data_IF_379848248457
#
_entry.id   IF_379848248457
#
_cell.length_a   1.000
_cell.length_b   1.000
_cell.length_c   1.000
_cell.angle_alpha   90.00
_cell.angle_beta   90.00
_cell.angle_gamma   90.00
#
_symmetry.space_group_name_H-M   'P 1'
#
loop_
_entity.id
_entity.type
_entity.pdbx_description
1 polymer ?
#
# COMPACT_ATOMS: atom_id res chain seq x y z
N UNK A 1 -6.67 42.82 18.67
CA UNK A 1 -7.13 41.52 18.24
C UNK A 1 -6.93 40.69 17.21
N UNK A 2 -5.36 40.19 16.89
CA UNK A 2 -5.11 39.46 15.82
C UNK A 2 -5.80 38.33 15.77
N UNK A 3 -6.55 38.00 14.44
CA UNK A 3 -7.52 36.85 14.15
C UNK A 3 -6.15 36.12 13.76
N UNK A 4 -5.79 35.45 14.69
CA UNK A 4 -4.86 34.09 14.48
C UNK A 4 -5.52 32.83 13.71
N UNK A 5 -5.84 33.18 12.24
CA UNK A 5 -6.71 31.54 11.96
C UNK A 5 -5.42 30.40 12.36
N UNK A 6 -5.57 29.27 13.09
CA UNK A 6 -5.59 28.74 13.83
C UNK A 6 -5.12 27.30 12.80
N UNK A 7 -4.38 27.44 11.95
CA UNK A 7 -3.74 26.55 10.76
C UNK A 7 -3.59 25.33 10.89
N UNK A 8 -3.96 24.03 11.02
CA UNK A 8 -3.09 22.84 11.54
C UNK A 8 -1.89 22.55 10.83
N UNK A 9 -1.30 22.25 10.71
CA UNK A 9 0.18 21.41 9.90
C UNK A 9 0.22 19.94 10.09
N UNK A 10 0.25 19.04 9.12
CA UNK A 10 0.84 17.81 9.08
C UNK A 10 2.06 17.73 9.39
N UNK A 11 3.51 18.61 8.69
CA UNK A 11 4.53 19.10 8.16
C UNK A 11 5.17 20.19 8.07
N UNK A 12 5.82 20.91 8.68
CA UNK A 12 6.45 22.42 8.73
C UNK A 12 6.22 22.64 6.99
N UNK A 13 5.27 23.93 7.11
CA UNK A 13 4.97 24.49 5.91
C UNK A 13 3.56 23.98 4.71
N UNK A 14 3.57 22.52 5.32
CA UNK A 14 2.29 21.66 4.89
C UNK A 14 0.83 21.64 5.49
N UNK A 15 -0.31 21.90 5.43
CA UNK A 15 -1.67 21.58 5.87
C UNK A 15 -1.94 20.84 5.94
N UNK A 16 -2.60 19.94 7.12
CA UNK A 16 -3.06 18.54 7.50
C UNK A 16 -3.80 18.15 6.33
N UNK A 17 -5.07 19.46 6.31
CA UNK A 17 -6.44 18.91 5.61
C UNK A 17 -6.05 18.11 3.97
N UNK A 18 -5.11 19.19 3.53
CA UNK A 18 -3.99 18.63 2.26
C UNK A 18 -3.55 17.80 1.92
N UNK A 19 -2.60 17.24 3.08
CA UNK A 19 -1.82 16.14 3.64
C UNK A 19 -2.66 14.88 3.25
N UNK A 20 -3.84 15.25 4.49
CA UNK A 20 -4.73 13.98 4.16
C UNK A 20 -5.55 13.40 3.18
N UNK A 21 -6.17 14.36 2.21
CA UNK A 21 -6.20 14.07 0.94
C UNK A 21 -5.66 14.04 -0.18
N UNK A 22 -4.42 14.61 0.18
CA UNK A 22 -3.34 13.91 -1.25
C UNK A 22 -2.86 12.24 -1.00
N UNK A 23 -2.99 11.82 0.48
CA UNK A 23 -2.62 10.52 0.83
C UNK A 23 -3.59 9.64 0.53
N UNK A 24 -4.96 10.36 0.55
CA UNK A 24 -6.24 9.90 0.12
C UNK A 24 -6.28 9.25 -1.46
N UNK A 25 -6.64 10.36 -1.88
CA UNK A 25 -6.44 10.21 -3.39
C UNK A 25 -5.16 9.43 -4.15
N UNK A 26 -3.98 9.73 -3.59
CA UNK A 26 -2.22 9.19 -4.23
C UNK A 26 -3.33 7.38 -3.43
N UNK A 27 -3.94 7.08 -2.44
CA UNK A 27 -3.86 5.49 -1.95
C UNK A 27 -5.20 4.83 -2.81
N UNK A 28 -5.86 5.77 -2.89
CA UNK A 28 -7.40 5.18 -3.68
C UNK A 28 -7.14 5.05 -5.43
N UNK A 29 -5.74 6.19 -6.12
CA UNK A 29 -5.08 6.06 -7.44
C UNK A 29 -4.81 4.32 -7.42
N UNK A 30 -3.48 3.92 -6.61
CA UNK A 30 -3.21 2.97 -6.14
C UNK A 30 -3.59 1.90 -6.56
N UNK A 31 -4.69 1.74 -5.68
CA UNK A 31 -5.84 0.49 -5.89
C UNK A 31 -6.39 0.54 -6.88
N UNK A 32 -7.34 1.36 -7.80
CA UNK A 32 -7.63 1.74 -9.05
C UNK A 32 -6.91 1.48 -10.76
N UNK A 33 -5.63 1.35 -10.27
CA UNK A 33 -4.59 0.54 -10.47
C UNK A 33 -4.28 -1.10 -10.59
N UNK A 34 -5.14 -1.42 -9.44
CA UNK A 34 -4.27 -2.90 -9.15
C UNK A 34 -6.22 -3.72 -10.40
N UNK A 35 -5.50 -4.65 -10.70
CA UNK A 35 -6.08 -5.62 -11.16
C UNK A 35 -6.62 -6.63 -9.96
N UNK A 36 -7.65 -6.66 -9.17
CA UNK A 36 -8.11 -7.38 -7.95
C UNK A 36 -9.93 -7.72 -7.80
N UNK A 37 -10.10 -8.41 -6.92
CA UNK A 37 -11.65 -8.36 -6.62
C UNK A 37 -11.73 -7.25 -5.73
N UNK A 38 -12.82 -7.24 -5.62
CA UNK A 38 -14.04 -5.97 -5.17
C UNK A 38 -12.89 -4.44 -4.89
N UNK A 39 -12.59 -4.47 -5.83
CA UNK A 39 -10.61 -3.25 -6.17
C UNK A 39 -12.12 -1.96 -5.88
N UNK A 40 -13.52 -1.55 -6.37
CA UNK A 40 -13.72 -0.62 -6.20
C UNK A 40 -13.71 -0.12 -4.69
N UNK A 41 -14.20 -1.28 -3.55
CA UNK A 41 -14.60 -1.23 -2.60
C UNK A 41 -12.90 -0.88 -1.77
N UNK A 42 -12.04 -1.67 -2.03
CA UNK A 42 -10.72 -1.60 -1.55
C UNK A 42 -10.44 -0.09 -1.98
N UNK A 43 -10.14 0.44 -2.66
CA UNK A 43 -9.79 1.79 -3.57
C UNK A 43 -10.67 2.74 -2.52
N UNK A 44 -12.00 2.48 -1.97
CA UNK A 44 -12.81 3.29 -0.83
C UNK A 44 -12.23 3.65 -0.01
N UNK A 45 -11.79 2.07 0.47
CA UNK A 45 -11.57 2.28 1.89
C UNK A 45 -9.86 2.42 2.24
N UNK A 46 -9.22 2.09 1.12
CA UNK A 46 -7.70 3.07 0.85
C UNK A 46 -7.89 4.70 1.08
N UNK A 47 -8.71 4.78 0.22
CA UNK A 47 -9.06 6.67 0.63
C UNK A 47 -9.86 6.83 2.49
N UNK A 48 -10.54 6.21 2.81
CA UNK A 48 -10.31 6.66 4.01
C UNK A 48 -9.30 6.34 5.11
N UNK A 49 -8.63 5.45 4.62
CA UNK A 49 -7.48 4.69 5.45
C UNK A 49 -6.75 6.37 5.54
N UNK A 50 -6.83 6.93 4.31
CA UNK A 50 -5.68 8.06 4.14
C UNK A 50 -6.22 9.03 4.87
N UNK A 51 -7.36 9.65 4.56
CA UNK A 51 -7.84 10.59 5.49
C UNK A 51 -8.00 10.37 6.92
N UNK A 52 -7.40 9.20 7.59
CA UNK A 52 -7.43 9.12 9.02
C UNK A 52 -6.10 8.95 9.34
N UNK A 53 -5.23 8.78 8.59
CA UNK A 53 -3.86 8.36 9.24
C UNK A 53 -3.10 9.51 9.81
N UNK A 54 -3.32 10.57 9.87
CA UNK A 54 -2.68 11.69 10.44
C UNK A 54 -3.95 12.36 11.00
N UNK A 55 -5.07 11.89 11.45
CA UNK A 55 -5.82 12.79 11.89
C UNK A 55 -5.25 13.46 13.09
N UNK A 56 -4.87 12.68 13.85
CA UNK A 56 -4.52 13.00 15.92
C UNK A 56 -3.00 13.66 15.79
N UNK A 57 -2.42 14.26 14.34
CA UNK A 57 -1.86 15.67 14.29
C UNK A 57 -2.54 16.70 14.65
N UNK A 58 -3.73 16.89 14.43
CA UNK A 58 -4.80 18.32 14.82
C UNK A 58 -4.90 17.98 16.14
N UNK A 59 -4.20 17.50 17.15
CA UNK A 59 -3.88 17.85 18.84
C UNK A 59 -2.90 19.08 19.06
N UNK A 60 -3.21 19.96 19.54
CA UNK A 60 -2.95 20.76 20.15
C UNK A 60 -0.87 20.07 21.03
N UNK A 61 -0.85 19.31 21.53
CA UNK A 61 0.51 18.09 21.76
C UNK A 61 1.36 18.31 20.32
N UNK A 62 0.65 17.50 18.95
CA UNK A 62 1.04 17.28 18.32
C UNK A 62 1.60 18.85 17.49
N UNK A 63 0.73 19.78 16.89
CA UNK A 63 1.16 20.89 16.93
C UNK A 63 2.35 21.95 17.93
N UNK A 64 2.18 21.68 18.84
CA UNK A 64 3.16 21.83 19.78
C UNK A 64 4.53 21.53 19.74
N UNK A 65 4.64 20.22 19.54
CA UNK A 65 5.92 19.45 18.94
C UNK A 65 6.10 19.79 17.34
N UNK A 66 5.53 19.89 16.35
CA UNK A 66 6.08 20.59 15.14
C UNK A 66 6.43 21.87 15.16
N UNK A 67 6.33 23.12 16.36
CA UNK A 67 7.08 24.07 16.61
C UNK A 67 8.28 24.04 17.64
N UNK A 68 8.28 23.08 18.61
CA UNK A 68 9.19 23.31 19.57
C UNK A 68 10.35 22.06 19.60
N UNK A 69 9.84 21.45 18.77
CA UNK A 69 10.96 19.94 18.16
C UNK A 69 10.68 19.13 19.74
N UNK A 70 10.41 19.10 20.82
CA UNK A 70 10.02 18.94 21.79
C UNK A 70 9.45 17.34 21.85
N UNK A 71 9.89 15.86 22.01
CA UNK A 71 8.96 14.78 21.83
C UNK A 71 8.29 14.24 22.73
N UNK A 72 7.02 14.15 23.36
CA UNK A 72 6.33 14.33 24.57
C UNK A 72 5.76 13.07 24.07
N UNK A 73 5.20 11.89 25.11
CA UNK A 73 4.15 11.00 24.37
C UNK A 73 2.88 11.07 24.19
N UNK A 74 2.26 12.61 24.45
CA UNK A 74 1.19 12.99 23.72
C UNK A 74 1.61 13.73 22.35
N UNK A 75 2.72 13.59 21.90
CA UNK A 75 2.65 13.74 20.53
C UNK A 75 2.65 12.86 19.96
N UNK A 76 2.31 11.55 19.89
CA UNK A 76 2.16 10.16 19.48
C UNK A 76 1.29 10.29 19.17
N UNK A 77 0.75 10.51 17.29
CA UNK A 77 -0.42 10.43 16.59
C UNK A 77 -0.94 9.28 16.08
N UNK A 78 -0.37 8.08 15.87
CA UNK A 78 -0.83 6.60 15.16
C UNK A 78 -2.01 6.36 15.92
N UNK A 79 -2.04 6.14 17.41
CA UNK A 79 -2.92 5.53 17.90
C UNK A 79 -4.51 6.20 17.55
N UNK A 80 -4.58 7.30 17.86
CA UNK A 80 -6.12 8.56 17.97
C UNK A 80 -5.91 8.04 16.17
N UNK A 81 -5.43 8.54 15.74
CA UNK A 81 -5.64 8.26 14.14
C UNK A 81 -6.51 7.03 13.50
N UNK A 82 -5.53 5.41 14.41
CA UNK A 82 -6.08 4.21 13.91
C UNK A 82 -7.17 4.11 14.59
N UNK A 83 -8.02 4.58 15.51
CA UNK A 83 -9.38 4.85 16.64
C UNK A 83 -10.05 5.23 15.16
N UNK A 84 -9.68 6.71 14.98
CA UNK A 84 -10.33 7.44 13.90
C UNK A 84 -11.04 6.59 12.57
N UNK A 85 -10.05 6.04 12.13
CA UNK A 85 -9.70 5.22 10.97
C UNK A 85 -10.64 3.84 10.81
N UNK A 86 -11.01 3.46 11.78
CA UNK A 86 -12.19 2.42 12.04
C UNK A 86 -13.24 2.54 12.26
N UNK A 87 -13.26 3.89 12.84
CA UNK A 87 -14.48 4.38 12.97
C UNK A 87 -15.29 5.07 11.58
N UNK A 88 -14.84 5.41 10.83
CA UNK A 88 -14.65 6.01 9.69
C UNK A 88 -15.22 4.89 8.28
N UNK A 89 -14.20 3.66 8.89
CA UNK A 89 -14.27 2.66 7.80
C UNK A 89 -15.51 1.64 8.28
N UNK A 90 -15.84 1.72 9.09
CA UNK A 90 -17.25 1.14 9.63
C UNK A 90 -18.67 2.39 9.18
N UNK A 91 -18.26 3.82 9.29
CA UNK A 91 -19.42 4.03 9.21
C UNK A 91 -19.64 3.75 7.47
N UNK A 92 -18.46 3.82 6.86
CA UNK A 92 -18.38 4.18 5.55
C UNK A 92 -19.17 2.11 4.46
N UNK A 93 -18.97 1.29 5.56
CA UNK A 93 -19.21 -0.10 4.95
C UNK A 93 -20.73 0.34 5.88
N UNK A 94 -21.39 0.87 7.11
CA UNK A 94 -22.74 0.69 7.20
C UNK A 94 -23.66 1.63 6.97
N UNK A 95 -23.28 2.82 5.92
CA UNK A 95 -23.68 3.19 5.07
C UNK A 95 -23.91 3.04 3.65
N UNK A 96 -23.02 2.06 3.18
CA UNK A 96 -23.20 1.38 1.53
C UNK A 96 -23.88 0.02 2.08
N UNK A 97 -23.97 -0.61 3.57
CA UNK A 97 -25.12 -1.46 3.46
C UNK A 97 -23.67 -2.80 3.10
N UNK A 98 -22.25 -2.72 3.34
CA UNK A 98 -21.30 -3.14 2.94
C UNK A 98 -21.17 -4.46 4.25
N UNK A 99 -21.05 -5.72 4.17
CA UNK A 99 -20.95 -6.53 4.90
C UNK A 99 -18.97 -7.38 4.64
N UNK A 100 -18.45 -6.41 5.55
CA UNK A 100 -16.98 -6.53 5.66
C UNK A 100 -16.90 -6.26 7.23
N UNK A 101 -16.75 -7.05 7.81
CA UNK A 101 -16.32 -6.48 9.21
C UNK A 101 -14.83 -6.67 9.44
N UNK A 102 -14.27 -7.10 8.79
CA UNK A 102 -13.22 -7.38 8.79
C UNK A 102 -11.98 -5.80 8.74
N UNK A 103 -12.38 -5.03 7.46
CA UNK A 103 -12.46 -3.70 7.04
C UNK A 103 -11.90 -2.91 7.95
N UNK A 104 -12.34 -2.42 9.00
CA UNK A 104 -12.61 -1.86 9.66
C UNK A 104 -10.88 -2.01 10.83
N UNK A 105 -10.49 -3.18 10.97
CA UNK A 105 -9.73 -3.93 12.06
C UNK A 105 -8.46 -3.51 10.97
N UNK A 106 -8.78 -4.08 9.65
CA UNK A 106 -7.60 -3.76 8.74
C UNK A 106 -6.89 -2.69 9.10
N UNK A 107 -8.27 -1.34 8.54
CA UNK A 107 -7.85 0.03 8.70
C UNK A 107 -7.09 0.43 9.99
N UNK A 108 -7.83 -0.19 10.84
CA UNK A 108 -6.75 0.75 12.60
C UNK A 108 -5.46 -0.41 12.22
N UNK A 109 -5.37 -1.51 12.01
CA UNK A 109 -3.99 -1.99 12.04
C UNK A 109 -2.88 -1.33 11.11
N UNK A 110 -3.66 -1.30 9.59
CA UNK A 110 -2.62 -0.09 8.61
C UNK A 110 -2.28 0.94 9.10
N UNK A 111 -3.09 1.82 9.97
CA UNK A 111 -2.83 2.87 10.53
C UNK A 111 -1.95 3.01 11.70
N UNK A 112 -2.00 2.12 12.73
CA UNK A 112 -1.43 2.23 13.93
C UNK A 112 0.09 1.78 13.93
N UNK A 113 0.50 1.25 12.73
CA UNK A 113 1.85 0.83 12.43
C UNK A 113 2.50 1.79 11.27
N UNK A 114 1.53 2.73 10.50
CA UNK A 114 2.59 3.40 9.77
C UNK A 114 3.93 4.38 9.79
N UNK A 115 4.12 4.35 11.11
CA UNK A 115 5.50 5.13 12.08
C UNK A 115 6.28 3.86 11.60
N UNK A 116 6.45 2.48 11.59
CA UNK A 116 7.28 1.50 12.22
C UNK A 116 7.11 0.20 10.90
N UNK A 117 7.29 -1.13 12.03
CA UNK A 117 7.23 -2.34 11.22
C UNK A 117 5.61 -2.37 11.47
N UNK A 118 5.01 -3.02 10.30
CA UNK A 118 3.74 -4.12 10.95
C UNK A 118 3.85 -5.01 11.57
N UNK A 119 3.43 -5.13 12.70
CA UNK A 119 3.74 -6.07 14.14
C UNK A 119 2.83 -7.03 13.92
N UNK A 120 3.67 -8.38 14.79
CA UNK A 120 2.74 -9.72 14.23
C UNK A 120 1.61 -9.81 15.41
N UNK A 121 0.13 -9.45 14.28
CA UNK A 121 -1.05 -9.17 15.07
C UNK A 121 -2.03 -10.78 14.88
N UNK A 122 -1.16 -12.20 14.91
CA UNK A 122 -2.36 -13.07 14.42
C UNK A 122 -1.42 -14.14 15.72
N UNK A 123 -0.56 -13.43 16.97
CA UNK A 123 -0.57 -14.16 18.12
C UNK A 123 -0.67 -13.46 19.09
N UNK A 124 -1.48 -13.60 19.91
CA UNK A 124 -2.04 -12.87 21.16
C UNK A 124 -1.64 -12.94 22.11
N UNK A 125 -0.68 -13.97 22.29
CA UNK A 125 0.13 -14.12 23.39
C UNK A 125 1.52 -13.40 23.35
N UNK A 126 1.89 -12.51 22.31
CA UNK A 126 2.88 -11.96 22.40
C UNK A 126 2.70 -10.66 23.02
N UNK A 127 3.59 -10.19 23.41
CA UNK A 127 3.83 -8.07 23.65
C UNK A 127 3.41 -7.29 22.75
N UNK A 128 3.89 -7.62 21.71
CA UNK A 128 3.61 -6.47 20.14
C UNK A 128 1.87 -6.66 20.17
N UNK A 129 1.21 -7.88 20.23
CA UNK A 129 -0.45 -7.55 20.14
C UNK A 129 -0.99 -7.06 21.34
N UNK A 130 -0.34 -7.19 22.94
CA UNK A 130 -1.13 -6.34 23.78
C UNK A 130 -0.90 -4.76 23.68
N UNK A 131 0.37 -4.53 23.17
CA UNK A 131 0.80 -3.28 22.76
C UNK A 131 -0.09 -2.78 21.79
N UNK A 132 -0.68 -3.44 21.04
CA UNK A 132 -2.09 -2.95 19.89
C UNK A 132 -2.88 -2.63 20.47
N UNK A 133 -3.61 -3.97 21.66
CA UNK A 133 -4.93 -3.64 21.98
C UNK A 133 -5.23 -3.26 22.99
N UNK A 134 -3.90 -2.34 23.57
CA UNK A 134 -3.88 -1.65 25.19
C UNK A 134 -3.81 -0.49 24.71
N UNK A 135 -4.85 0.70 24.30
CA UNK A 135 -4.77 2.01 24.27
C UNK A 135 -4.01 2.71 25.23
N UNK A 136 -2.99 3.23 25.31
CA UNK A 136 -2.49 4.05 25.94
C UNK A 136 -3.19 5.03 26.80
N UNK A 137 -3.19 5.78 27.96
CA UNK A 137 -3.90 6.89 28.53
C UNK A 137 -3.83 7.78 28.14
N UNK A 138 -2.82 8.31 26.99
CA UNK A 138 -2.63 9.68 26.41
C UNK A 138 -3.52 9.84 25.46
N UNK A 139 -3.83 8.30 24.50
CA UNK A 139 -5.15 9.06 23.65
C UNK A 139 -6.68 9.57 24.15
N UNK A 140 -6.85 9.31 25.63
CA UNK A 140 -8.08 10.00 26.46
C UNK A 140 -7.70 11.97 26.10
N UNK A 141 -6.44 11.76 26.95
CA UNK A 141 -6.26 13.31 26.83
C UNK A 141 -5.86 13.82 25.50
N UNK A 142 -5.19 13.18 24.56
CA UNK A 142 -6.06 14.06 22.91
C UNK A 142 -7.11 14.11 22.25
N UNK A 143 -8.21 12.79 22.97
CA UNK A 143 -9.81 13.03 22.63
C UNK A 143 -10.22 14.42 23.56
N UNK A 144 -9.85 14.38 24.79
CA UNK A 144 -10.07 15.69 25.55
C UNK A 144 -9.51 16.87 24.87
N UNK A 145 -8.10 16.93 24.29
CA UNK A 145 -7.80 18.01 23.67
C UNK A 145 -8.84 18.58 22.87
N UNK A 146 -8.55 17.44 21.79
CA UNK A 146 -9.49 17.98 20.47
C UNK A 146 -10.88 18.74 20.85
N UNK A 147 -11.86 18.08 22.08
CA UNK A 147 -12.94 18.77 22.34
C UNK A 147 -12.75 19.91 22.40
N UNK A 148 -12.09 20.36 23.07
CA UNK A 148 -11.31 21.31 23.61
C UNK A 148 -11.44 22.39 22.54
N UNK A 149 -10.31 22.15 21.58
CA UNK A 149 -9.47 22.97 20.80
C UNK A 149 -10.71 23.52 19.84
N UNK A 150 -10.48 24.44 19.02
CA UNK A 150 -11.07 24.91 17.63
C UNK A 150 -10.49 24.27 16.54
N UNK A 151 -10.78 23.09 16.56
CA UNK A 151 -10.90 22.27 15.57
C UNK A 151 -11.98 22.59 14.16
N UNK A 152 -12.66 23.42 13.81
CA UNK A 152 -13.83 23.55 13.32
C UNK A 152 -13.81 23.53 11.93
N UNK A 153 -12.71 23.82 11.49
CA UNK A 153 -12.14 24.13 9.85
C UNK A 153 -12.04 22.42 9.86
N UNK A 154 -11.31 21.76 10.40
CA UNK A 154 -11.60 20.45 10.19
C UNK A 154 -12.51 19.36 10.12
N UNK A 155 -13.28 20.02 11.57
CA UNK A 155 -14.54 19.26 11.34
C UNK A 155 -15.25 19.64 9.87
N UNK A 156 -15.65 20.65 9.53
CA UNK A 156 -15.89 20.74 7.85
C UNK A 156 -14.84 20.53 6.89
N UNK A 157 -13.76 20.17 6.86
CA UNK A 157 -13.23 19.28 5.70
C UNK A 157 -13.51 17.88 6.02
N UNK A 158 -14.01 16.94 6.99
CA UNK A 158 -14.67 15.97 7.04
C UNK A 158 -15.71 16.13 6.73
N UNK A 159 -16.91 16.95 7.27
CA UNK A 159 -18.31 16.70 6.54
C UNK A 159 -18.03 16.65 5.04
N UNK A 160 -17.29 17.33 4.35
CA UNK A 160 -17.31 16.94 3.12
C UNK A 160 -17.42 15.66 2.21
N UNK A 161 -16.95 14.70 3.15
CA UNK A 161 -16.89 13.08 2.96
C UNK A 161 -17.79 12.28 3.94
N UNK A 162 -18.92 12.86 4.40
CA UNK A 162 -19.61 12.65 5.49
C UNK A 162 -18.96 12.06 6.69
N UNK A 163 -18.27 12.64 7.03
CA UNK A 163 -17.56 12.28 8.63
C UNK A 163 -18.17 12.97 9.56
N UNK A 164 -18.23 12.79 10.54
CA UNK A 164 -18.77 13.49 11.69
C UNK A 164 -18.12 13.67 12.77
N UNK A 165 -16.99 14.52 13.02
CA UNK A 165 -15.83 14.11 14.31
C UNK A 165 -16.32 14.19 15.31
N UNK A 166 -17.72 15.10 15.67
CA UNK A 166 -18.36 15.27 16.40
C UNK A 166 -19.05 14.00 17.39
N UNK A 167 -20.03 13.01 16.22
CA UNK A 167 -20.39 11.89 16.86
C UNK A 167 -19.55 10.85 16.92
N UNK A 168 -17.78 10.89 16.27
CA UNK A 168 -16.36 9.97 16.59
C UNK A 168 -16.24 10.15 18.02
N UNK A 169 -16.67 11.68 18.67
CA UNK A 169 -16.38 12.02 19.97
C UNK A 169 -17.06 11.51 21.28
N UNK A 170 -18.28 11.54 20.59
CA UNK A 170 -19.56 11.15 21.33
C UNK A 170 -19.50 9.51 21.60
N UNK A 171 -18.83 8.71 20.58
CA UNK A 171 -19.49 7.22 20.45
C UNK A 171 -17.92 6.80 21.03
N UNK A 172 -16.54 7.75 21.16
CA UNK A 172 -15.34 6.97 21.89
C UNK A 172 -15.47 5.85 22.33
N UNK A 173 -15.96 6.13 23.46
CA UNK A 173 -15.37 4.78 24.45
C UNK A 173 -16.03 3.53 23.79
N UNK A 174 -17.18 3.70 23.03
CA UNK A 174 -18.12 2.33 22.58
C UNK A 174 -16.76 1.77 21.39
N UNK A 175 -15.96 2.42 20.85
CA UNK A 175 -15.83 2.63 19.89
C UNK A 175 -14.22 1.79 19.94
N UNK A 176 -13.24 2.45 21.25
CA UNK A 176 -12.70 0.91 21.72
C UNK A 176 -12.65 0.38 22.26
N UNK A 177 -14.03 -0.45 22.60
CA UNK A 177 -14.54 -1.67 23.43
C UNK A 177 -14.53 -2.55 22.25
N UNK A 178 -15.16 -1.41 21.38
CA UNK A 178 -15.37 -2.52 20.04
C UNK A 178 -13.88 -3.07 19.29
N UNK A 179 -13.43 -2.18 19.66
CA UNK A 179 -11.90 -2.36 18.73
C UNK A 179 -11.28 -4.03 19.35
N UNK A 180 -11.30 -3.08 20.88
CA UNK A 180 -10.98 -4.57 21.79
C UNK A 180 -10.81 -5.51 21.50
N UNK A 181 -12.58 -6.30 20.97
CA UNK A 181 -13.16 -7.38 21.00
C UNK A 181 -12.91 -7.89 19.66
N UNK A 182 -13.01 -6.90 18.36
CA UNK A 182 -13.15 -6.93 17.25
C UNK A 182 -11.62 -7.60 16.65
N UNK A 183 -10.20 -6.89 17.30
CA UNK A 183 -9.14 -7.29 16.77
C UNK A 183 -8.83 -8.61 17.96
N UNK A 184 -9.56 -9.17 18.66
CA UNK A 184 -9.26 -10.31 19.65
C UNK A 184 -9.96 -11.38 18.58
N UNK A 185 -11.10 -11.06 17.85
CA UNK A 185 -11.94 -12.07 17.02
C UNK A 185 -10.82 -12.34 15.89
N UNK A 186 -10.40 -10.96 15.31
CA UNK A 186 -9.46 -11.30 13.89
C UNK A 186 -8.41 -11.76 13.62
N UNK A 187 -7.94 -11.60 15.18
CA UNK A 187 -6.22 -12.31 15.51
C UNK A 187 -6.20 -13.78 15.37
N UNK A 188 -7.37 -14.18 16.21
CA UNK A 188 -8.27 -16.25 16.07
C UNK A 188 -8.40 -16.67 14.75
N UNK A 189 -9.10 -15.63 13.98
CA UNK A 189 -8.80 -16.22 12.56
C UNK A 189 -7.74 -16.63 12.02
N UNK A 190 -6.81 -15.99 11.76
CA UNK A 190 -5.49 -16.30 11.27
C UNK A 190 -5.74 -16.58 9.73
N UNK A 191 -6.78 -15.26 9.41
CA UNK A 191 -6.94 -15.56 7.64
C UNK A 191 -5.71 -14.89 6.78
N UNK A 192 -5.39 -15.62 5.75
CA UNK A 192 -4.51 -15.43 4.80
C UNK A 192 -4.60 -14.28 4.01
N UNK A 193 -5.95 -14.25 3.28
CA UNK A 193 -6.50 -13.03 3.22
C UNK A 193 -5.98 -11.26 3.36
N UNK A 194 -7.01 -11.50 4.56
CA UNK A 194 -6.97 -10.76 6.08
C UNK A 194 -5.38 -10.27 6.33
N UNK A 195 -4.64 -11.20 5.79
CA UNK A 195 -2.78 -10.89 6.64
C UNK A 195 -2.84 -10.26 4.68
N UNK A 196 -3.02 -10.94 3.59
CA UNK A 196 -2.47 -9.94 2.11
C UNK A 196 -2.83 -8.50 2.03
N UNK A 197 -4.44 -8.42 2.88
CA UNK A 197 -4.99 -7.69 2.85
C UNK A 197 -4.10 -6.10 4.05
N UNK A 198 -3.57 -6.47 4.50
CA UNK A 198 -3.48 -5.61 5.72
C UNK A 198 -1.70 -5.36 5.29
N UNK A 199 -1.36 -6.07 4.12
CA UNK A 199 -0.07 -5.62 4.11
C UNK A 199 -0.45 -4.95 2.74
N UNK A 200 -1.23 -5.17 1.91
CA UNK A 200 -1.66 -4.28 0.57
C UNK A 200 -2.08 -2.66 1.84
N UNK A 201 -3.09 -2.72 2.11
CA UNK A 201 -3.19 -1.25 2.82
C UNK A 201 -2.11 -0.88 3.36
N UNK A 202 -1.69 -1.44 3.99
CA UNK A 202 0.03 -0.50 4.68
C UNK A 202 0.81 -0.21 3.78
N UNK A 203 0.96 -1.13 2.85
CA UNK A 203 2.57 -0.68 1.90
C UNK A 203 1.79 0.37 1.14
N UNK A 204 0.52 0.54 0.58
CA UNK A 204 0.00 1.26 -0.25
C UNK A 204 -0.16 2.80 0.49
N UNK A 205 -0.36 2.70 2.36
CA UNK A 205 -0.48 3.97 2.91
C UNK A 205 0.76 4.55 2.93
N UNK A 206 1.73 3.84 3.38
CA UNK A 206 3.45 4.32 3.41
C UNK A 206 4.08 4.88 1.99
N UNK A 207 3.50 3.89 0.93
CA UNK A 207 3.83 4.59 -0.16
C UNK A 207 3.13 6.34 -0.55
N UNK A 208 2.39 6.47 -0.11
CA UNK A 208 1.03 7.02 -0.70
C UNK A 208 1.84 8.41 0.34
N UNK A 209 2.06 8.13 1.88
CA UNK A 209 2.21 9.05 2.92
C UNK A 209 4.14 9.83 2.78
N UNK A 210 4.91 8.62 2.28
CA UNK A 210 6.22 9.49 1.71
C UNK A 210 6.53 10.05 0.20
N UNK A 211 5.92 9.45 -0.37
CA UNK A 211 5.57 10.69 -1.92
C UNK A 211 4.77 11.46 -2.07
N UNK A 212 4.00 11.82 -0.91
CA UNK A 212 3.36 13.77 -0.47
C UNK A 212 4.24 14.12 0.48
N UNK A 213 4.73 13.71 1.00
CA UNK A 213 5.74 14.13 2.28
C UNK A 213 7.07 14.33 1.94
N UNK A 214 7.49 13.92 0.96
CA UNK A 214 8.93 14.15 0.22
C UNK A 214 8.58 15.53 -0.90
N UNK A 215 7.31 14.95 -2.06
CA UNK A 215 6.96 16.15 -2.99
C UNK A 215 7.51 15.23 -4.52
N UNK A 216 7.94 13.93 -3.62
CA UNK A 216 8.28 12.91 -5.10
C UNK A 216 7.46 13.13 -6.10
N UNK A 217 8.62 13.12 -7.65
CA UNK A 217 7.30 13.07 -9.13
C UNK A 217 7.05 11.92 -8.91
N UNK A 218 6.11 11.38 -9.50
CA UNK A 218 5.52 9.85 -9.75
C UNK A 218 6.20 10.01 -11.11
N UNK A 219 6.73 8.91 -11.40
CA UNK A 219 7.46 8.34 -12.75
C UNK A 219 6.44 7.74 -13.65
N UNK A 220 5.98 8.25 -14.63
CA UNK A 220 5.21 7.27 -15.44
C UNK A 220 5.76 5.88 -15.85
N UNK A 221 4.99 5.14 -15.98
CA UNK A 221 5.54 3.82 -16.52
C UNK A 221 5.86 3.73 -18.15
N UNK A 222 6.77 3.18 -18.38
CA UNK A 222 7.64 2.90 -19.67
C UNK A 222 6.66 1.88 -20.29
N UNK A 223 6.53 1.79 -21.52
CA UNK A 223 5.73 0.68 -22.14
C UNK A 223 6.90 -0.20 -23.26
N UNK A 224 7.25 -1.31 -22.16
CA UNK A 224 8.37 -2.12 -22.73
C UNK A 224 7.35 -3.06 -23.97
N UNK A 225 8.29 -3.00 -25.09
CA UNK A 225 7.32 -3.94 -26.16
C UNK A 225 7.99 -5.20 -25.99
N UNK A 226 7.12 -6.17 -26.48
CA UNK A 226 7.10 -7.57 -25.71
C UNK A 226 8.08 -8.15 -26.84
N UNK A 227 8.50 -7.69 -27.55
CA UNK A 227 9.28 -8.23 -29.08
C UNK A 227 10.81 -7.81 -28.80
N UNK A 228 11.62 -7.09 -27.73
CA UNK A 228 12.40 -6.64 -27.09
C UNK A 228 13.44 -7.68 -27.05
N UNK A 229 13.41 -8.97 -26.54
CA UNK A 229 14.06 -9.97 -26.11
C UNK A 229 14.65 -10.53 -27.55
N UNK A 230 13.25 -10.47 -28.71
CA UNK A 230 13.33 -11.28 -29.88
C UNK A 230 14.45 -10.20 -30.61
N UNK A 231 14.28 -8.92 -31.13
CA UNK A 231 15.19 -7.94 -31.43
C UNK A 231 16.31 -7.88 -30.67
N UNK A 232 17.08 -8.41 -29.32
CA UNK A 232 18.25 -8.14 -28.88
C UNK A 232 18.87 -9.47 -29.21
N UNK A 233 18.06 -10.72 -29.32
CA UNK A 233 18.56 -11.98 -29.78
C UNK A 233 19.33 -11.57 -31.85
N UNK A 234 18.38 -11.08 -32.50
CA UNK A 234 18.47 -11.15 -33.73
C UNK A 234 19.90 -9.97 -33.72
N UNK A 235 20.38 -9.38 -33.09
CA UNK A 235 21.13 -8.24 -33.18
C UNK A 235 22.52 -8.64 -32.55
N UNK A 236 22.06 -9.68 -31.08
CA UNK A 236 23.69 -10.05 -30.65
C UNK A 236 24.23 -11.33 -30.68
N UNK A 237 23.02 -11.66 -30.78
CA UNK A 237 22.92 -13.46 -30.68
C UNK A 237 23.33 -14.36 -31.85
N UNK A 238 22.82 -13.33 -32.79
CA UNK A 238 22.88 -14.13 -34.36
C UNK A 238 24.03 -14.12 -34.84
N UNK A 239 24.90 -13.22 -34.31
CA UNK A 239 26.71 -13.75 -34.60
C UNK A 239 27.54 -14.93 -34.39
N UNK A 240 26.72 -15.46 -33.02
CA UNK A 240 27.42 -16.78 -32.25
C UNK A 240 27.63 -17.90 -33.30
N UNK A 241 28.87 -18.89 -33.18
CA UNK A 241 28.91 -19.69 -33.69
C UNK A 241 28.07 -20.85 -33.41
N UNK A 242 27.56 -21.37 -34.72
CA UNK A 242 26.45 -22.55 -34.38
C UNK A 242 27.36 -23.96 -34.16
N UNK A 243 27.14 -23.97 -32.76
CA UNK A 243 27.28 -25.36 -31.67
C UNK A 243 26.14 -26.00 -31.09
N UNK A 244 26.34 -26.85 -30.64
CA UNK A 244 25.10 -27.86 -29.76
C UNK A 244 24.52 -26.76 -28.57
N UNK A 245 25.71 -26.15 -27.91
CA UNK A 245 24.84 -25.32 -27.11
C UNK A 245 23.72 -24.31 -27.48
N UNK A 246 24.30 -23.91 -28.33
CA UNK A 246 23.43 -22.37 -29.21
C UNK A 246 22.07 -23.06 -29.69
N UNK A 247 22.31 -24.11 -30.12
CA UNK A 247 21.32 -24.84 -30.89
C UNK A 247 19.92 -25.22 -29.94
N UNK A 248 20.47 -25.81 -28.66
CA UNK A 248 20.01 -25.85 -27.29
C UNK A 248 19.15 -24.70 -27.16
N UNK A 249 20.13 -23.61 -26.79
CA UNK A 249 19.41 -22.33 -26.48
C UNK A 249 18.22 -21.84 -27.14
N UNK A 250 18.39 -21.68 -28.59
CA UNK A 250 17.31 -21.34 -29.41
C UNK A 250 16.39 -22.72 -28.92
N UNK A 251 16.14 -23.45 -29.48
CA UNK A 251 14.86 -24.67 -28.83
C UNK A 251 14.09 -24.24 -27.79
N UNK A 252 15.14 -23.99 -26.64
CA UNK A 252 14.71 -23.65 -25.64
C UNK A 252 13.81 -22.56 -25.34
N UNK A 253 14.45 -21.46 -25.90
CA UNK A 253 13.78 -20.17 -25.96
C UNK A 253 12.25 -19.73 -26.79
N UNK A 254 12.48 -20.82 -27.91
CA UNK A 254 11.35 -21.10 -28.99
C UNK A 254 10.57 -22.03 -28.24
N UNK A 255 10.25 -22.69 -27.62
CA UNK A 255 9.57 -24.11 -26.81
C UNK A 255 9.00 -23.12 -25.85
N UNK A 256 9.61 -22.23 -24.98
CA UNK A 256 9.32 -21.62 -24.00
C UNK A 256 8.07 -20.44 -24.59
N UNK A 257 8.67 -19.92 -25.63
CA UNK A 257 7.52 -18.73 -25.79
C UNK A 257 6.20 -19.29 -26.81
N UNK A 258 6.48 -20.34 -27.24
CA UNK A 258 5.51 -21.04 -27.96
C UNK A 258 4.27 -21.45 -26.84
N UNK A 259 4.74 -21.88 -25.99
CA UNK A 259 3.74 -22.03 -24.65
C UNK A 259 2.68 -21.09 -24.72
N UNK A 260 3.03 -19.92 -24.53
CA UNK A 260 2.16 -18.91 -24.30
C UNK A 260 0.53 -18.79 -24.84
N UNK A 261 0.96 -19.03 -25.89
CA UNK A 261 -0.04 -19.43 -27.08
C UNK A 261 -0.98 -20.10 -26.39
N UNK A 262 -1.25 -21.10 -25.80
CA UNK A 262 -1.44 -22.48 -25.24
C UNK A 262 -1.82 -21.84 -23.63
N UNK A 263 -1.22 -20.85 -22.68
CA UNK A 263 -1.61 -20.82 -21.66
C UNK A 263 -2.78 -20.35 -21.30
N UNK A 264 -3.13 -20.77 -20.05
CA UNK A 264 -4.74 -20.65 -19.60
C UNK A 264 -4.36 -19.10 -18.41
N UNK A 265 -4.75 -17.99 -18.66
CA UNK A 265 -4.52 -17.09 -18.11
C UNK A 265 -5.05 -16.75 -15.99
N UNK A 266 -6.01 -18.04 -16.05
CA UNK A 266 -6.13 -18.51 -14.87
C UNK A 266 -5.16 -19.49 -14.51
N UNK A 267 -4.04 -20.01 -14.46
CA UNK A 267 -2.83 -20.59 -14.16
C UNK A 267 -1.44 -19.04 -13.76
N UNK A 268 -1.54 -19.12 -12.56
CA UNK A 268 -0.58 -18.12 -11.83
C UNK A 268 0.59 -18.02 -11.30
N UNK A 269 1.25 -19.58 -11.31
CA UNK A 269 1.98 -20.46 -11.11
C UNK A 269 3.01 -20.47 -12.23
N UNK A 270 4.24 -20.30 -12.61
CA UNK A 270 4.92 -21.09 -14.16
C UNK A 270 6.36 -21.46 -13.19
N UNK A 271 6.64 -22.43 -14.50
CA UNK A 271 8.16 -23.17 -13.71
C UNK A 271 8.58 -23.38 -14.58
N UNK A 272 10.32 -22.71 -15.07
CA UNK A 272 11.29 -23.32 -16.25
C UNK A 272 12.15 -23.96 -15.63
N UNK A 273 12.36 -25.35 -15.81
CA UNK A 273 13.48 -26.33 -15.17
C UNK A 273 14.19 -26.92 -16.64
N UNK A 274 15.60 -26.20 -16.42
CA UNK A 274 16.59 -26.12 -17.18
C UNK A 274 17.90 -26.46 -16.52
N UNK A 275 18.99 -27.03 -17.03
CA UNK A 275 20.41 -26.76 -16.94
C UNK A 275 20.84 -25.66 -16.88
N UNK A 276 22.26 -25.19 -16.00
CA UNK A 276 22.82 -24.52 -16.19
C UNK A 276 22.81 -23.79 -17.95
N UNK A 277 23.79 -22.71 -18.23
CA UNK A 277 23.70 -22.12 -19.59
C UNK A 277 22.79 -22.72 -20.73
N UNK A 278 21.43 -23.00 -20.54
CA UNK A 278 20.61 -23.45 -21.27
C UNK A 278 19.47 -21.74 -21.60
N UNK A 279 20.39 -20.66 -21.34
CA UNK A 279 19.43 -19.35 -21.68
C UNK A 279 17.90 -19.14 -21.14
N UNK A 280 17.91 -19.83 -19.73
CA UNK A 280 16.34 -19.76 -18.62
C UNK A 280 16.64 -18.17 -18.69
N UNK A 281 17.63 -17.03 -18.14
CA UNK A 281 17.21 -15.68 -18.29
C UNK A 281 16.58 -15.51 -19.07
N UNK A 282 16.75 -15.25 -20.25
CA UNK A 282 16.78 -14.45 -21.93
C UNK A 282 15.38 -15.01 -22.19
N UNK A 283 14.85 -16.23 -22.00
CA UNK A 283 13.55 -17.30 -22.39
C UNK A 283 12.68 -16.67 -21.18
N UNK A 284 13.00 -16.94 -20.22
CA UNK A 284 12.14 -16.22 -18.85
C UNK A 284 11.93 -14.84 -19.05
N UNK A 285 12.12 -13.77 -19.43
CA UNK A 285 12.09 -12.88 -19.72
C UNK A 285 11.25 -12.55 -21.03
N UNK A 286 11.78 -12.94 -21.90
CA UNK A 286 10.66 -12.87 -22.67
C UNK A 286 9.68 -13.49 -22.75
N UNK A 287 9.35 -14.69 -22.13
CA UNK A 287 8.24 -14.92 -21.54
C UNK A 287 7.17 -14.19 -20.89
N UNK A 288 7.49 -13.75 -19.55
CA UNK A 288 7.07 -12.30 -18.74
C UNK A 288 6.71 -11.12 -19.72
N UNK A 289 7.19 -10.90 -20.69
CA UNK A 289 7.11 -9.31 -21.44
C UNK A 289 5.87 -10.31 -22.73
N UNK A 290 5.80 -11.45 -22.95
CA UNK A 290 4.99 -11.79 -23.92
C UNK A 290 3.46 -12.31 -23.27
N UNK A 291 3.74 -12.41 -22.11
CA UNK A 291 2.77 -12.87 -21.12
C UNK A 291 1.92 -11.91 -20.82
N UNK A 292 2.96 -10.91 -20.10
CA UNK A 292 2.00 -9.30 -19.68
C UNK A 292 1.67 -8.81 -21.49
N UNK A 293 1.59 -8.92 -22.18
CA UNK A 293 1.30 -8.60 -23.60
C UNK A 293 0.17 -9.32 -23.97
N UNK A 294 -0.07 -10.95 -23.51
CA UNK A 294 -1.63 -11.40 -23.35
C UNK A 294 -2.59 -10.74 -22.64
N UNK A 295 -1.99 -10.65 -21.20
CA UNK A 295 -2.76 -9.87 -20.10
C UNK A 295 -3.19 -8.52 -20.76
N UNK A 296 -2.33 -7.59 -21.04
CA UNK A 296 -2.58 -6.67 -21.56
C UNK A 296 -3.75 -6.33 -22.62
N UNK A 297 -4.10 -7.62 -23.62
CA UNK A 297 -4.87 -7.69 -24.60
C UNK A 297 -6.04 -8.19 -24.08
N UNK A 298 -6.23 -9.09 -23.16
CA UNK A 298 -7.47 -9.96 -22.52
C UNK A 298 -7.85 -9.06 -21.91
N UNK A 299 -7.54 -8.54 -20.80
CA UNK A 299 -7.81 -7.62 -19.65
C UNK A 299 -8.10 -6.41 -18.96
N UNK A 300 -7.46 -5.45 -20.25
CA UNK A 300 -6.94 -4.01 -20.58
C UNK A 300 -5.82 -3.83 -19.33
N UNK A 301 -5.38 -4.50 -18.82
CA UNK A 301 -4.64 -4.25 -17.52
C UNK A 301 -2.92 -4.67 -18.02
N UNK A 302 -2.57 -4.03 -17.78
CA UNK A 302 -0.72 -4.07 -17.89
C UNK A 302 -0.21 -4.42 -16.53
N UNK A 303 0.49 -5.76 -16.04
CA UNK A 303 1.06 -5.89 -15.03
C UNK A 303 2.44 -5.35 -14.97
N UNK A 304 3.04 -4.83 -13.81
CA UNK A 304 4.22 -4.94 -13.25
C UNK A 304 4.65 -6.15 -13.69
N UNK A 305 6.18 -6.17 -14.00
CA UNK A 305 7.10 -7.37 -13.83
C UNK A 305 8.18 -7.09 -12.78
N UNK A 306 8.20 -7.68 -11.80
CA UNK A 306 9.32 -8.01 -10.63
C UNK A 306 9.99 -8.85 -10.71
N UNK A 307 11.46 -8.69 -11.22
CA UNK A 307 12.53 -9.53 -11.73
C UNK A 307 13.36 -9.79 -9.94
N UNK A 308 12.57 -10.72 -9.45
CA UNK A 308 13.70 -11.26 -7.87
C UNK A 308 15.01 -11.96 -8.37
N UNK A 309 16.43 -11.36 -7.53
CA UNK A 309 17.32 -12.13 -7.83
C UNK A 309 17.98 -12.34 -6.48
N UNK A 310 18.72 -13.47 -6.15
CA UNK A 310 19.65 -13.88 -4.96
C UNK A 310 20.70 -12.81 -4.81
N UNK A 311 21.29 -12.10 -5.88
CA UNK A 311 22.96 -11.55 -5.82
C UNK A 311 22.73 -10.28 -6.33
N UNK A 312 23.06 -8.91 -5.79
CA UNK A 312 23.46 -7.39 -6.60
C UNK A 312 24.85 -8.00 -7.34
N UNK A 313 25.03 -8.66 -7.78
CA UNK A 313 26.32 -8.58 -8.63
C UNK A 313 25.99 -9.25 -10.02
N UNK A 314 24.19 -10.01 -10.28
CA UNK A 314 23.73 -10.41 -11.14
C UNK A 314 22.63 -9.39 -11.45
N UNK A 315 22.39 -8.28 -10.76
CA UNK A 315 21.48 -7.27 -11.12
C UNK A 315 22.30 -6.42 -11.16
N UNK A 316 23.47 -5.67 -11.22
CA UNK A 316 24.26 -5.12 -12.12
C UNK A 316 24.56 -5.51 -13.40
N UNK A 317 24.63 -6.55 -13.50
CA UNK A 317 24.87 -7.44 -14.92
C UNK A 317 23.99 -6.97 -15.94
N UNK A 318 22.88 -7.44 -15.41
CA UNK A 318 21.06 -7.18 -15.89
C UNK A 318 20.54 -5.88 -16.32
N UNK A 319 20.64 -5.13 -15.05
CA UNK A 319 20.11 -3.92 -15.31
C UNK A 319 21.00 -3.53 -16.89
N UNK A 320 22.37 -3.26 -16.85
CA UNK A 320 23.45 -2.83 -17.81
C UNK A 320 22.81 -3.21 -19.38
N UNK A 321 22.18 -4.76 -18.82
CA UNK A 321 21.55 -5.42 -20.20
C UNK A 321 20.56 -4.61 -20.69
N UNK A 322 19.64 -3.99 -19.48
CA UNK A 322 18.12 -3.98 -20.03
C UNK A 322 17.72 -2.23 -19.97
N UNK A 323 18.80 -1.21 -19.98
CA UNK A 323 19.35 0.21 -20.06
C UNK A 323 19.45 0.34 -21.05
N UNK A 324 19.78 -0.34 -21.47
CA UNK A 324 20.18 0.42 -22.87
C UNK A 324 19.10 -0.12 -24.20
N UNK A 325 18.24 -1.10 -23.59
CA UNK A 325 16.66 -0.76 -24.19
C UNK A 325 15.28 -0.32 -24.14
N UNK A 326 15.51 0.30 -23.42
CA UNK A 326 14.28 0.57 -22.67
C UNK A 326 14.50 2.75 -22.40
#
# INVERSE_FOLDING_TARGET
MSSCTNEIYSHPGKKLETHLLNVAENSKEIFQNLHIEDNELYANISFQIGLAHDFAKSTTYFQKYLKDHEKTEKAYHSFLSAIFGYYITKKYLEKNKINREDLPIISYLSIKSHHGNLKDVYNDQKDEFNKIKNIPEYVNEQIEDLKNSNIEKLKKFYLKYNISVDEFFENYENIKVEIKQNLKKFSRQKDIENYLLILLFFSTLIDSDKIDASETVKFKRRKIKSNIVDLYKKDKLSQNKDTQINRLRNETYDLINKSIENINLNDKIFSITLPTGSGKTISAFSFALKLREKIEKQYKFTPRIIYSLPFLSIIDQNEKVNRKYT
#
